data_IF_648589058471
#
_entry.id   IF_648589058471
#
_cell.length_a   1.000
_cell.length_b   1.000
_cell.length_c   1.000
_cell.angle_alpha   90.00
_cell.angle_beta   90.00
_cell.angle_gamma   90.00
#
_symmetry.space_group_name_H-M   'P 1'
#
loop_
_entity.id
_entity.type
_entity.pdbx_description
1 polymer ?
#
# COMPACT_ATOMS: atom_id res chain seq x y z
N UNK A 1 -11.91 22.13 -0.24
CA UNK A 1 -11.06 21.27 0.67
C UNK A 1 -10.05 20.71 0.27
N UNK A 2 -8.97 20.37 0.58
CA UNK A 2 -7.99 19.54 0.33
C UNK A 2 -7.93 18.21 1.45
N UNK A 3 -7.48 17.31 0.54
CA UNK A 3 -7.61 15.68 1.69
C UNK A 3 -6.52 14.87 1.10
N UNK A 4 -5.70 14.11 1.86
CA UNK A 4 -4.65 12.82 1.78
C UNK A 4 -5.76 11.98 1.68
N UNK A 5 -5.16 11.10 0.11
CA UNK A 5 -6.03 9.71 0.16
C UNK A 5 -5.42 8.51 0.08
N UNK A 6 -3.93 8.43 0.51
CA UNK A 6 -3.55 7.32 1.07
C UNK A 6 -3.30 7.01 2.55
N UNK A 7 -3.63 5.57 3.01
CA UNK A 7 -3.58 5.11 4.22
C UNK A 7 -3.32 5.72 5.33
N UNK A 8 -1.12 5.67 5.10
CA UNK A 8 -0.52 6.47 5.69
C UNK A 8 -0.20 7.63 5.27
N UNK A 9 -0.27 8.56 6.73
CA UNK A 9 -0.13 10.20 6.20
C UNK A 9 1.33 10.20 5.56
N UNK A 10 1.12 11.49 4.58
CA UNK A 10 2.90 12.11 4.58
C UNK A 10 3.13 13.06 5.74
N UNK A 11 4.28 12.55 6.00
CA UNK A 11 5.19 13.49 7.33
C UNK A 11 4.97 15.21 7.43
N UNK A 12 5.16 15.46 6.19
CA UNK A 12 4.91 16.64 5.72
C UNK A 12 3.76 17.55 5.45
N UNK A 13 2.75 16.69 5.60
CA UNK A 13 1.43 17.38 5.74
C UNK A 13 0.47 17.46 6.58
N UNK A 14 0.91 17.92 7.80
CA UNK A 14 0.35 17.51 8.82
C UNK A 14 -0.70 18.73 8.81
N UNK A 15 -0.59 19.60 8.50
CA UNK A 15 -2.28 20.46 8.12
C UNK A 15 -3.53 19.76 7.45
N UNK A 16 -3.13 18.60 6.35
CA UNK A 16 -4.17 18.59 5.42
C UNK A 16 -4.59 17.37 6.10
N UNK A 17 -6.31 17.53 6.14
CA UNK A 17 -6.85 15.95 7.05
C UNK A 17 -6.66 14.64 5.67
N UNK A 18 -6.75 13.38 6.64
CA UNK A 18 -6.57 12.41 5.97
C UNK A 18 -8.14 11.83 5.30
N UNK A 19 -8.30 11.39 4.25
CA UNK A 19 -9.98 10.99 4.06
C UNK A 19 -10.67 9.75 4.57
N UNK A 20 -9.64 8.92 5.11
CA UNK A 20 -10.22 8.06 6.10
C UNK A 20 -10.75 8.65 7.46
N UNK A 21 -9.90 8.98 7.92
CA UNK A 21 -10.30 10.20 9.16
C UNK A 21 -10.74 11.17 8.87
N UNK A 22 -11.59 11.39 8.04
CA UNK A 22 -12.43 12.28 7.77
C UNK A 22 -13.99 11.57 7.65
N UNK A 23 -13.67 10.12 6.78
CA UNK A 23 -15.08 9.47 6.85
C UNK A 23 -15.78 9.66 8.33
N UNK A 24 -17.16 10.29 8.27
CA UNK A 24 -18.77 10.18 9.37
C UNK A 24 -19.02 8.60 9.58
N UNK A 25 -18.95 7.54 9.26
CA UNK A 25 -18.93 6.35 9.62
C UNK A 25 -18.28 5.27 9.74
N UNK A 26 -17.88 4.05 10.49
CA UNK A 26 -17.05 3.29 9.77
C UNK A 26 -16.98 2.43 8.56
N UNK A 27 -18.34 2.16 8.48
CA UNK A 27 -18.24 1.70 6.92
C UNK A 27 -17.62 2.51 5.50
N UNK A 28 -17.92 3.92 6.01
CA UNK A 28 -17.01 4.58 5.23
C UNK A 28 -15.71 4.50 5.02
N UNK A 29 -15.14 4.67 6.03
CA UNK A 29 -13.84 4.42 6.54
C UNK A 29 -13.46 3.11 6.20
N UNK A 30 -13.70 2.20 6.25
CA UNK A 30 -13.71 0.95 5.43
C UNK A 30 -13.80 0.95 4.17
N UNK A 31 -14.37 1.39 3.27
CA UNK A 31 -14.63 2.15 1.72
C UNK A 31 -13.09 2.58 1.55
N UNK A 32 -13.13 3.70 2.35
CA UNK A 32 -12.08 4.40 2.03
C UNK A 32 -10.86 3.53 2.11
N UNK A 33 -10.59 2.95 2.93
CA UNK A 33 -9.43 2.75 3.05
C UNK A 33 -9.01 1.15 2.20
N UNK A 34 -10.37 0.42 1.88
CA UNK A 34 -10.20 -0.40 0.80
C UNK A 34 -9.85 -0.01 -0.78
N UNK A 35 -10.12 1.15 -1.00
CA UNK A 35 -10.07 1.99 -2.04
C UNK A 35 -8.25 2.59 -2.42
N UNK A 36 -8.15 3.33 -1.34
CA UNK A 36 -6.34 3.20 -1.35
C UNK A 36 -5.06 2.54 -0.72
N UNK A 37 -5.83 1.56 0.12
CA UNK A 37 -4.74 -0.05 0.63
C UNK A 37 -4.19 -0.35 -1.25
N UNK A 38 -4.89 -0.43 -2.11
CA UNK A 38 -4.54 -1.14 -3.03
C UNK A 38 -3.00 0.43 -3.62
N UNK A 39 -3.35 1.16 -3.62
CA UNK A 39 -2.91 2.64 -3.55
C UNK A 39 -1.13 2.66 -2.94
N UNK A 40 -1.23 2.18 -1.67
CA UNK A 40 -0.13 2.16 -0.97
C UNK A 40 1.16 0.94 -1.40
N UNK A 41 0.51 0.17 -2.35
CA UNK A 41 1.57 -0.33 -2.50
C UNK A 41 1.83 -0.59 -3.82
N UNK A 42 2.44 0.22 -4.50
CA UNK A 42 2.88 0.22 -5.78
C UNK A 42 4.11 0.10 -6.31
N UNK A 43 4.32 -1.10 -7.56
CA UNK A 43 5.84 -1.16 -7.58
C UNK A 43 5.74 -2.38 -7.42
N UNK A 44 5.25 -3.71 -7.33
CA UNK A 44 5.55 -4.98 -6.73
C UNK A 44 6.25 -5.70 -7.18
N UNK A 45 7.22 -6.09 -6.27
CA UNK A 45 7.89 -7.68 -7.11
C UNK A 45 7.22 -8.98 -6.22
N UNK A 46 7.01 -9.62 -6.40
CA UNK A 46 6.55 -10.87 -6.50
C UNK A 46 7.30 -12.21 -6.95
N UNK A 47 7.51 -13.61 -6.10
CA UNK A 47 7.99 -14.46 -6.35
C UNK A 47 7.13 -15.56 -6.33
N UNK A 48 7.70 -16.84 -6.95
CA UNK A 48 6.71 -17.84 -7.01
C UNK A 48 6.09 -18.48 -5.73
N UNK A 49 4.93 -19.32 -5.45
CA UNK A 49 4.62 -20.20 -4.72
C UNK A 49 5.45 -20.98 -3.78
N UNK A 50 5.56 -21.33 -3.18
CA UNK A 50 6.16 -22.66 -2.27
C UNK A 50 7.90 -22.22 -2.06
N UNK A 51 7.97 -21.19 -2.57
CA UNK A 51 9.85 -20.87 -2.24
C UNK A 51 10.40 -21.52 -0.79
N UNK A 52 11.41 -21.94 -0.37
CA UNK A 52 11.80 -21.95 0.63
C UNK A 52 11.89 -20.74 1.55
N UNK A 53 11.43 -21.02 2.61
CA UNK A 53 11.24 -19.70 3.78
C UNK A 53 12.80 -19.19 4.21
N UNK A 54 14.01 -19.78 3.75
CA UNK A 54 15.00 -19.26 4.08
C UNK A 54 15.64 -18.55 2.73
N UNK A 55 15.16 -19.07 1.61
CA UNK A 55 15.66 -18.34 0.82
C UNK A 55 14.63 -17.08 0.24
N UNK A 56 13.19 -16.52 0.47
CA UNK A 56 12.02 -15.71 0.82
C UNK A 56 13.45 -15.01 1.23
N UNK A 57 13.47 -15.44 2.78
CA UNK A 57 13.91 -14.30 3.66
C UNK A 57 15.43 -13.32 3.18
N UNK A 58 16.12 -14.48 2.41
CA UNK A 58 17.21 -13.52 2.02
C UNK A 58 16.76 -12.82 0.73
N UNK A 59 15.98 -13.19 0.19
CA UNK A 59 15.42 -12.10 -0.95
C UNK A 59 14.71 -10.77 -0.40
N UNK A 60 14.18 -11.05 0.57
CA UNK A 60 13.50 -9.75 1.33
C UNK A 60 14.24 -9.26 1.96
N UNK A 61 15.42 -9.67 2.42
CA UNK A 61 16.60 -8.68 3.17
C UNK A 61 17.38 -8.14 2.12
N UNK A 62 17.94 -8.93 1.16
CA UNK A 62 19.24 -8.48 0.05
C UNK A 62 17.94 -7.09 -0.85
N UNK A 63 16.68 -7.43 -0.65
CA UNK A 63 16.07 -6.01 -1.43
C UNK A 63 15.92 -4.84 -0.61
N UNK A 64 15.35 -5.09 1.05
CA UNK A 64 15.37 -3.55 1.20
C UNK A 64 16.94 -3.10 1.83
N UNK A 65 18.04 -4.01 1.71
CA UNK A 65 19.14 -3.81 2.28
C UNK A 65 19.13 -2.72 0.56
N UNK A 66 19.15 -3.14 -0.42
CA UNK A 66 19.45 -2.00 -1.55
C UNK A 66 18.81 -0.77 -1.46
N UNK A 67 17.39 -0.73 -0.81
CA UNK A 67 16.68 0.14 -1.23
C UNK A 67 16.96 1.15 -0.10
N UNK A 68 17.73 1.02 1.15
CA UNK A 68 18.80 1.55 2.27
C UNK A 68 19.73 1.93 1.62
N UNK A 69 20.42 1.45 0.86
CA UNK A 69 21.74 1.49 0.71
C UNK A 69 21.98 3.04 0.07
N UNK A 70 22.94 3.62 0.65
CA UNK A 70 22.97 5.08 0.61
C UNK A 70 23.31 5.69 -1.16
N UNK A 71 24.50 4.59 -1.45
CA UNK A 71 24.64 4.65 -2.99
C UNK A 71 22.98 4.41 -4.03
N UNK A 72 22.26 3.67 -3.65
CA UNK A 72 21.10 3.50 -4.32
C UNK A 72 20.39 4.74 -4.32
N UNK A 73 20.27 5.23 -2.82
CA UNK A 73 19.58 6.52 -2.53
C UNK A 73 19.96 7.86 -3.37
N UNK A 74 21.09 8.26 -3.31
CA UNK A 74 22.03 8.90 -4.37
C UNK A 74 21.34 9.41 -5.58
N UNK A 75 21.55 7.90 -6.04
CA UNK A 75 21.43 8.02 -7.50
C UNK A 75 19.86 8.08 -7.46
N UNK A 76 18.58 7.86 -6.91
CA UNK A 76 17.47 7.81 -7.06
C UNK A 76 17.21 9.27 -6.85
N UNK A 77 17.49 9.65 -5.84
CA UNK A 77 17.91 11.52 -6.05
C UNK A 77 18.00 12.04 -7.00
N UNK A 78 19.12 11.73 -7.37
CA UNK A 78 20.02 12.59 -9.14
C UNK A 78 18.82 12.10 -10.30
N UNK A 79 18.19 10.71 -10.21
CA UNK A 79 17.52 10.17 -10.95
C UNK A 79 15.52 10.97 -11.02
N UNK A 80 15.76 11.96 -9.71
CA UNK A 80 14.04 12.63 -9.27
C UNK A 80 13.25 11.44 -8.83
N UNK A 81 13.28 10.24 -8.43
CA UNK A 81 12.45 9.03 -7.90
C UNK A 81 12.73 9.14 -6.28
N UNK A 82 11.43 9.12 -6.12
CA UNK A 82 10.99 8.90 -4.55
C UNK A 82 11.41 7.48 -4.06
N UNK A 83 11.69 7.23 -2.81
CA UNK A 83 11.73 5.77 -1.83
C UNK A 83 11.00 5.77 -1.06
N UNK A 84 9.91 5.04 -0.93
CA UNK A 84 9.19 4.73 0.29
C UNK A 84 8.75 3.83 0.40
N UNK A 85 9.74 2.86 0.64
CA UNK A 85 10.09 1.30 0.70
C UNK A 85 9.23 0.11 1.53
N UNK A 86 8.24 -0.40 1.34
CA UNK A 86 7.45 -1.36 1.88
C UNK A 86 8.13 -2.35 2.15
N UNK A 87 8.11 -3.40 3.07
CA UNK A 87 8.53 -4.57 3.90
C UNK A 87 7.54 -6.00 3.23
N UNK A 88 8.52 -7.04 2.46
CA UNK A 88 7.49 -7.94 2.20
C UNK A 88 6.50 -8.52 2.96
N UNK A 89 6.49 -8.28 4.93
CA UNK A 89 5.55 -8.87 5.72
C UNK A 89 4.57 -7.60 5.49
N UNK A 90 4.99 -6.60 5.04
CA UNK A 90 4.10 -5.61 5.56
C UNK A 90 2.65 -5.54 4.04
N UNK A 91 3.46 -6.11 2.66
CA UNK A 91 2.96 -5.74 1.25
C UNK A 91 2.43 -6.88 2.06
N UNK A 92 2.44 -8.49 2.54
CA UNK A 92 1.47 -9.66 2.48
C UNK A 92 0.33 -9.07 3.49
N UNK A 93 0.38 -8.39 4.41
CA UNK A 93 -0.48 -7.99 5.31
C UNK A 93 -1.79 -7.10 4.26
N UNK A 94 -1.07 -6.40 4.14
CA UNK A 94 -2.04 -5.62 2.94
C UNK A 94 -2.82 -6.36 1.97
N UNK A 95 -1.73 -7.17 1.43
CA UNK A 95 -2.83 -8.32 0.38
C UNK A 95 -3.45 -9.46 1.23
N UNK A 96 -3.51 -9.52 2.19
CA UNK A 96 -4.34 -10.28 2.64
C UNK A 96 -5.28 -9.83 3.89
N UNK A 97 -5.70 -8.70 3.75
CA UNK A 97 -6.81 -7.97 3.91
C UNK A 97 -7.99 -8.11 2.74
N UNK A 98 -7.01 -7.94 1.40
CA UNK A 98 -8.30 -7.58 0.45
C UNK A 98 -8.90 -9.29 0.32
N UNK A 99 -7.99 -10.50 0.81
CA UNK A 99 -8.83 -11.97 0.98
C UNK A 99 -9.71 -11.94 1.96
N UNK A 100 -9.39 -11.22 3.22
CA UNK A 100 -11.05 -11.55 4.07
C UNK A 100 -11.57 -10.28 3.80
N UNK A 101 -11.63 -9.79 3.03
CA UNK A 101 -13.30 -9.00 2.37
C UNK A 101 -14.74 -10.05 2.46
N UNK A 102 -15.61 -9.45 3.39
CA UNK A 102 -16.55 -10.08 3.25
C UNK A 102 -17.51 -10.09 2.53
N UNK A 103 -18.16 -11.00 1.84
CA UNK A 103 -18.74 -11.34 0.34
C UNK A 103 -19.76 -9.71 0.05
N UNK A 104 -20.58 -9.63 1.00
CA UNK A 104 -21.62 -8.53 1.07
C UNK A 104 -20.51 -7.41 0.56
N UNK A 105 -20.13 -7.27 1.27
CA UNK A 105 -18.72 -5.76 1.64
C UNK A 105 -18.40 -5.90 0.03
N UNK A 106 -17.63 -6.87 -0.47
CA UNK A 106 -17.17 -6.90 -1.91
C UNK A 106 -18.48 -6.57 -2.91
N UNK A 107 -19.16 -7.40 -2.82
CA UNK A 107 -20.74 -7.12 -3.87
C UNK A 107 -21.21 -5.25 -3.79
N UNK A 108 -21.33 -4.98 -2.73
CA UNK A 108 -21.42 -3.25 -2.34
C UNK A 108 -19.99 -2.52 -2.70
N UNK A 109 -18.91 -2.71 -2.76
CA UNK A 109 -17.88 -2.23 -3.59
C UNK A 109 -17.75 -2.34 -4.92
N UNK A 110 -18.18 -2.95 -5.54
CA UNK A 110 -18.21 -3.47 -6.81
C UNK A 110 -19.60 -2.75 -7.50
N UNK A 111 -20.22 -1.92 -7.02
CA UNK A 111 -21.58 -0.88 -7.49
C UNK A 111 -20.74 0.79 -7.04
N UNK A 112 -19.95 0.75 -6.39
CA UNK A 112 -19.44 1.95 -6.42
C UNK A 112 -18.15 2.00 -7.05
N UNK A 113 -17.00 0.94 -7.71
CA UNK A 113 -15.82 0.79 -7.88
C UNK A 113 -15.49 0.81 -9.89
N UNK A 114 -16.84 -0.33 -9.87
CA UNK A 114 -16.76 -0.28 -11.36
C UNK A 114 -17.64 0.18 -12.05
N UNK A 115 -17.45 1.29 -12.78
CA UNK A 115 -18.69 1.51 -13.95
C UNK A 115 -19.44 0.68 -14.67
N UNK A 116 -20.82 1.19 -14.18
CA UNK A 116 -21.87 0.41 -15.46
C UNK A 116 -21.81 1.24 -16.71
N UNK A 117 -20.72 0.84 -17.10
CA UNK A 117 -21.10 0.80 -18.52
C UNK A 117 -19.72 -0.18 -19.56
#
# INVERSE_FOLDING_TARGET
>A
MLLQMLPKKHPELTEVPNAIDYAKSEEGRKMIRVAYDMNAILWLYALPPAMPKDRLQQLRRAFMNTLRDPAYLAEAKKANVDTDPLGGEEVEKIVGRFFALESDFVQRLKTILIPSG
#
